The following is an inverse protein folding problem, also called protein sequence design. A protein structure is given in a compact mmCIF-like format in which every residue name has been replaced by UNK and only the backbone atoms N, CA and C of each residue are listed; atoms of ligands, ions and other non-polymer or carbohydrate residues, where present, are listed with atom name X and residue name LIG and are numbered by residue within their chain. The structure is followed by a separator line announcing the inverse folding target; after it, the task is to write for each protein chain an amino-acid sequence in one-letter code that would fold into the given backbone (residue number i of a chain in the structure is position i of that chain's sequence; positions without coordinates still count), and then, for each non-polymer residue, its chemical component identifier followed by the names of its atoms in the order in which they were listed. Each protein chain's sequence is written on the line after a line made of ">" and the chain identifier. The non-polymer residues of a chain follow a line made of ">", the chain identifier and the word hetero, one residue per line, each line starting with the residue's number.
data_IF_849203626967
#
_entry.id   IF_849203626967
#
_cell.length_a   1.000
_cell.length_b   1.000
_cell.length_c   1.000
_cell.angle_alpha   90.00
_cell.angle_beta   90.00
_cell.angle_gamma   90.00
#
_symmetry.space_group_name_H-M   'P 1'
#
loop_
_entity.id
_entity.type
_entity.pdbx_description
1 polymer ?
#
# COMPACT_ATOMS: atom_id res chain seq x y z
N UNK A 1 11.46 6.50 -9.21
CA UNK A 1 11.06 5.51 -8.48
C UNK A 1 9.47 5.22 -8.89
N UNK A 2 8.97 5.12 -10.09
CA UNK A 2 7.62 4.22 -10.46
C UNK A 2 6.52 3.82 -9.07
N UNK A 3 7.38 2.98 -8.10
CA UNK A 3 6.62 2.52 -6.94
C UNK A 3 6.19 3.47 -5.71
N UNK A 4 7.27 4.09 -5.64
CA UNK A 4 6.69 5.64 -4.92
C UNK A 4 5.54 6.21 -5.47
N UNK A 5 6.18 6.50 -6.89
CA UNK A 5 4.83 7.47 -7.61
C UNK A 5 3.43 6.93 -7.36
N UNK A 6 3.33 5.53 -7.73
CA UNK A 6 2.25 4.98 -8.14
C UNK A 6 1.50 5.02 -6.12
N UNK A 7 2.12 4.83 -5.42
CA UNK A 7 1.94 4.96 -3.22
C UNK A 7 1.28 6.31 -3.57
N UNK A 8 1.88 7.47 -3.91
CA UNK A 8 1.52 8.63 -3.63
C UNK A 8 0.33 8.82 -4.74
N UNK A 9 0.36 8.50 -5.62
CA UNK A 9 -1.15 8.22 -6.54
C UNK A 9 -2.37 7.62 -6.03
N UNK A 10 -1.97 6.61 -5.23
CA UNK A 10 -3.26 5.74 -4.86
C UNK A 10 -3.84 6.66 -3.83
N UNK A 11 -2.82 7.30 -2.58
CA UNK A 11 -3.50 8.05 -1.68
C UNK A 11 -4.02 9.33 -2.10
N UNK A 12 -3.57 9.63 -2.76
CA UNK A 12 -4.25 11.48 -3.99
C UNK A 12 -5.36 10.34 -4.07
N UNK A 13 -5.83 9.15 -5.18
CA UNK A 13 -6.67 9.09 -5.32
C UNK A 13 -8.23 8.49 -4.06
N UNK A 14 -7.65 8.21 -3.05
CA UNK A 14 -8.33 7.45 -1.74
C UNK A 14 -8.59 8.96 -1.43
N UNK A 15 -8.06 10.11 -1.40
CA UNK A 15 -8.33 11.27 -0.37
C UNK A 15 -9.68 11.58 -1.25
N UNK A 16 -9.25 12.00 -2.72
CA UNK A 16 -10.17 12.44 -3.88
C UNK A 16 -11.48 11.50 -3.43
N UNK A 17 -11.47 10.39 -3.92
CA UNK A 17 -12.70 9.80 -3.41
C UNK A 17 -13.73 9.74 -2.30
N UNK A 18 -12.64 10.76 -1.14
CA UNK A 18 -13.70 10.96 0.29
C UNK A 18 -13.30 9.61 1.45
N UNK A 19 -11.78 9.15 0.97
CA UNK A 19 -11.31 7.92 1.93
C UNK A 19 -10.26 8.40 2.57
N UNK A 20 -9.74 7.75 3.67
CA UNK A 20 -8.67 7.96 4.34
C UNK A 20 -7.69 6.83 3.86
N UNK A 21 -6.20 6.98 3.20
CA UNK A 21 -5.42 6.08 2.59
C UNK A 21 -4.60 5.41 3.99
N UNK A 22 -4.65 6.36 5.03
CA UNK A 22 -3.47 6.21 6.19
C UNK A 22 -4.61 6.10 7.17
N UNK A 23 -6.01 5.43 8.06
CA UNK A 23 -6.21 5.56 9.34
C UNK A 23 -5.93 5.78 10.05
N UNK A 24 -4.61 4.37 10.13
CA UNK A 24 -3.97 3.81 10.90
C UNK A 24 -3.57 4.60 12.33
N UNK A 25 -2.68 5.84 12.15
CA UNK A 25 -2.55 6.70 12.98
C UNK A 25 -3.59 7.31 13.93
N UNK A 26 -4.59 7.26 13.68
CA UNK A 26 -6.09 7.52 14.03
C UNK A 26 -6.89 6.74 14.63
N UNK A 27 -6.65 6.02 14.85
CA UNK A 27 -7.94 4.62 14.74
C UNK A 27 -7.57 4.26 16.61
N UNK A 28 -6.56 4.00 17.60
CA UNK A 28 -6.41 4.08 18.64
C UNK A 28 -7.38 5.99 19.51
N UNK A 29 -6.84 6.93 19.06
CA UNK A 29 -7.36 8.07 19.06
C UNK A 29 -9.38 7.99 19.32
N UNK A 30 -9.43 7.49 17.84
CA UNK A 30 -11.08 7.16 17.76
C UNK A 30 -11.38 6.12 18.58
N UNK A 31 -10.70 5.07 18.96
CA UNK A 31 -11.41 4.20 20.17
C UNK A 31 -11.38 4.76 21.23
N UNK A 32 -10.54 5.32 21.97
CA UNK A 32 -10.70 6.56 23.17
C UNK A 32 -11.66 6.82 22.89
N UNK A 33 -11.67 7.94 22.24
CA UNK A 33 -13.03 8.86 22.01
C UNK A 33 -14.66 8.08 22.01
N UNK A 34 -14.52 7.00 21.49
CA UNK A 34 -15.59 5.87 21.74
C UNK A 34 -16.37 5.36 23.01
N UNK A 35 -15.47 5.78 23.91
CA UNK A 35 -15.59 5.23 25.76
C UNK A 35 -14.91 4.28 26.08
N UNK A 36 -13.91 3.19 25.25
CA UNK A 36 -13.01 2.48 25.78
C UNK A 36 -11.84 2.79 26.18
N UNK A 37 -11.45 1.96 27.55
CA UNK A 37 -10.52 2.22 28.09
C UNK A 37 -9.38 0.99 28.17
N UNK A 38 -8.45 1.26 28.21
CA UNK A 38 -7.12 0.49 28.54
C UNK A 38 -6.70 0.36 27.29
N UNK A 39 -6.67 1.31 26.17
CA UNK A 39 -7.03 0.82 24.59
C UNK A 39 -5.03 0.86 24.09
N UNK A 40 -4.97 -0.16 23.71
CA UNK A 40 -3.27 -0.34 22.89
C UNK A 40 -2.94 -0.28 21.86
N UNK A 41 -2.22 0.02 21.06
CA UNK A 41 -1.50 0.28 19.99
C UNK A 41 -0.23 -0.71 19.56
N UNK A 42 -0.44 -1.54 18.72
CA UNK A 42 1.25 -2.14 18.30
C UNK A 42 0.86 -1.92 16.74
N UNK A 43 2.27 -1.78 16.27
CA UNK A 43 2.72 -1.55 14.96
C UNK A 43 3.57 -2.30 14.28
N UNK A 44 3.14 -2.63 13.17
CA UNK A 44 3.55 -3.99 13.26
C UNK A 44 4.29 -3.53 11.80
N UNK A 45 5.54 -3.95 11.38
CA UNK A 45 6.33 -3.51 10.12
C UNK A 45 5.83 -4.19 8.84
N UNK A 46 5.26 -4.30 8.09
CA UNK A 46 4.82 -4.94 6.39
C UNK A 46 5.46 -5.28 5.52
N UNK A 47 6.95 -5.48 5.49
CA UNK A 47 7.38 -5.32 3.99
C UNK A 47 6.70 -5.73 3.08
N UNK A 48 7.40 -5.49 2.10
CA UNK A 48 7.14 -6.07 0.51
C UNK A 48 8.51 -6.20 -0.02
N UNK A 49 8.60 -8.25 -0.43
CA UNK A 49 9.57 -8.43 -1.03
C UNK A 49 10.21 -9.76 0.45
N UNK A 50 11.53 -9.86 -0.25
CA UNK A 50 12.40 -11.02 0.50
C UNK A 50 13.39 -10.28 1.22
N UNK A 51 13.53 -8.69 1.45
CA UNK A 51 14.79 -8.15 1.77
C UNK A 51 14.96 -8.02 3.34
N UNK A 52 13.92 -8.84 4.10
CA UNK A 52 14.47 -8.66 5.20
C UNK A 52 14.89 -9.61 5.70
N UNK A 53 15.68 -9.46 6.69
CA UNK A 53 16.91 -10.83 7.64
C UNK A 53 16.04 -11.51 7.99
N UNK A 54 15.01 -11.10 9.09
CA UNK A 54 14.23 -12.20 9.92
C UNK A 54 13.55 -12.69 8.94
N UNK A 55 13.31 -14.05 9.34
CA UNK A 55 12.67 -15.50 8.49
C UNK A 55 11.30 -15.04 8.29
N UNK A 56 10.49 -14.68 9.59
CA UNK A 56 8.90 -14.42 9.66
C UNK A 56 9.09 -13.25 8.65
N UNK A 57 9.42 -12.14 9.01
CA UNK A 57 9.03 -10.89 8.08
C UNK A 57 9.79 -11.25 6.77
N UNK A 58 10.68 -11.80 6.25
CA UNK A 58 10.80 -12.39 5.18
C UNK A 58 9.40 -12.98 4.38
N UNK A 59 9.11 -14.26 4.87
CA UNK A 59 8.32 -14.91 4.84
C UNK A 59 6.67 -14.22 4.31
N UNK A 60 6.52 -13.49 5.37
CA UNK A 60 5.56 -12.14 5.19
C UNK A 60 5.45 -11.10 4.26
N UNK A 61 6.71 -10.62 3.69
CA UNK A 61 7.03 -9.56 2.64
C UNK A 61 7.03 -10.79 1.05
N UNK A 62 7.39 -11.66 1.21
CA UNK A 62 7.05 -12.74 -0.10
C UNK A 62 5.52 -12.86 -0.47
N UNK A 63 4.56 -13.32 0.56
CA UNK A 63 3.55 -13.07 0.53
C UNK A 63 3.05 -11.93 -0.07
N UNK A 64 3.30 -10.76 0.44
CA UNK A 64 2.96 -9.45 -0.12
C UNK A 64 3.28 -9.07 -0.72
N UNK A 65 4.48 -9.43 -1.59
CA UNK A 65 4.78 -9.02 -2.47
C UNK A 65 4.13 -9.78 -4.02
N UNK A 66 4.01 -10.79 -3.63
CA UNK A 66 3.09 -12.18 -4.54
C UNK A 66 1.40 -11.31 -4.45
N UNK A 67 0.92 -11.27 -4.02
CA UNK A 67 -0.63 -10.57 -3.59
C UNK A 67 -0.13 -9.25 -4.52
N UNK A 68 0.71 -8.04 -3.97
CA UNK A 68 1.03 -6.78 -5.06
C UNK A 68 1.30 -6.92 -6.51
N UNK A 69 1.44 -8.31 -6.78
CA UNK A 69 1.78 -8.56 -8.16
C UNK A 69 0.61 -8.96 -8.96
N UNK A 70 -0.20 -10.15 -8.01
CA UNK A 70 -1.45 -10.49 -8.64
C UNK A 70 -2.37 -9.55 -9.22
N UNK A 71 -2.62 -8.98 -8.28
CA UNK A 71 -3.22 -7.87 -8.49
C UNK A 71 -3.62 -6.23 -8.20
N UNK A 72 -2.29 -6.04 -9.02
CA UNK A 72 -2.09 -4.74 -9.34
C UNK A 72 -2.54 -3.93 -9.66
N UNK A 73 -3.59 -4.21 -10.72
CA UNK A 73 -4.25 -3.99 -11.84
C UNK A 73 -5.86 -3.77 -10.64
N UNK A 74 -6.37 -4.60 -10.03
CA UNK A 74 -7.28 -5.18 -9.65
C UNK A 74 -7.70 -3.42 -8.55
N UNK A 75 -6.42 -3.24 -8.05
CA UNK A 75 -6.10 -2.30 -6.70
C UNK A 75 -6.11 -1.01 -7.55
N UNK A 76 -5.67 -0.72 -8.90
CA UNK A 76 -5.16 0.50 -9.05
C UNK A 76 -6.35 0.95 -10.29
N UNK A 77 -6.92 0.14 -10.82
CA UNK A 77 -7.87 0.38 -12.20
C UNK A 77 -8.78 1.71 -11.76
N UNK A 78 -9.90 0.71 -10.45
CA UNK A 78 -10.56 1.81 -10.54
C UNK A 78 -10.50 3.23 -9.80
N UNK A 79 -9.53 3.50 -9.15
CA UNK A 79 -8.98 4.40 -8.58
C UNK A 79 -8.99 5.56 -9.28
N UNK A 80 -7.84 5.28 -10.40
CA UNK A 80 -7.44 6.29 -10.90
C UNK A 80 -7.90 6.83 -12.40
N UNK A 81 -8.82 5.78 -12.38
CA UNK A 81 -10.08 6.52 -13.73
C UNK A 81 -10.61 6.81 -13.10
N UNK A 82 -11.46 6.67 -12.15
CA UNK A 82 -12.58 7.01 -11.57
C UNK A 82 -12.10 8.66 -11.05
N UNK A 83 -11.17 8.34 -10.41
CA UNK A 83 -11.21 10.08 -9.32
C UNK A 83 -9.73 10.75 -9.41
N UNK A 84 -9.06 10.38 -10.98
CA UNK A 84 -7.72 10.75 -10.79
C UNK A 84 -7.32 11.43 -12.70
N UNK A 85 -8.95 10.49 -13.26
CA UNK A 85 -9.00 10.98 -14.84
C UNK A 85 -8.15 10.23 -15.75
N UNK A 86 -7.16 9.31 -15.61
CA UNK A 86 -6.64 9.05 -16.42
C UNK A 86 -7.51 7.66 -17.44
N UNK A 87 -6.93 7.01 -18.74
CA UNK A 87 -7.37 5.85 -19.67
C UNK A 87 -7.23 4.63 -18.37
N UNK A 88 -7.49 3.49 -18.73
CA UNK A 88 -7.42 2.34 -18.78
C UNK A 88 -5.92 2.10 -19.32
N UNK A 89 -5.73 2.46 -20.23
CA UNK A 89 -4.31 2.38 -21.06
C UNK A 89 -3.13 2.61 -20.52
N UNK A 90 -3.05 4.35 -19.36
CA UNK A 90 -2.79 4.78 -18.97
C UNK A 90 -1.90 4.58 -17.98
N UNK A 91 -2.97 3.65 -17.14
CA UNK A 91 -3.19 2.62 -16.10
C UNK A 91 -2.23 1.79 -16.14
N UNK A 92 -2.30 1.05 -17.23
CA UNK A 92 -1.88 -0.59 -17.65
C UNK A 92 -0.17 0.09 -18.17
N UNK A 93 0.01 0.87 -18.83
CA UNK A 93 1.60 1.41 -19.14
C UNK A 93 2.33 1.63 -17.86
N UNK A 94 1.94 2.80 -17.13
CA UNK A 94 2.08 3.04 -15.62
C UNK A 94 2.71 1.78 -15.17
N UNK A 95 1.63 0.61 -14.49
CA UNK A 95 1.74 -0.51 -14.15
C UNK A 95 2.87 -1.56 -14.63
N UNK A 96 3.04 -1.02 -15.83
CA UNK A 96 4.51 -1.97 -16.09
C UNK A 96 5.72 -1.46 -15.75
N UNK A 97 5.41 -0.08 -15.29
CA UNK A 97 6.95 0.29 -14.40
C UNK A 97 6.67 -0.33 -12.61
N UNK A 98 5.94 -0.10 -12.41
CA UNK A 98 5.80 -0.11 -11.07
C UNK A 98 6.02 -2.05 -10.93
N UNK A 99 5.76 -2.92 -11.56
CA UNK A 99 5.87 -4.03 -11.37
C UNK A 99 7.44 -4.10 -11.80
N UNK A 100 8.13 -3.37 -12.25
CA UNK A 100 9.55 -3.70 -11.98
C UNK A 100 10.54 -3.28 -11.12
N UNK A 101 9.98 -2.05 -10.27
CA UNK A 101 9.78 -1.72 -9.31
C UNK A 101 9.52 -2.85 -8.02
N UNK A 102 8.71 -3.37 -7.78
CA UNK A 102 8.18 -4.53 -6.71
C UNK A 102 9.21 -5.41 -7.16
N UNK A 103 9.58 -6.67 -7.82
CA UNK A 103 10.26 -7.01 -8.57
C UNK A 103 12.21 -6.75 -8.03
N UNK A 104 12.39 -5.09 -7.84
CA UNK A 104 13.56 -5.13 -7.99
C UNK A 104 14.09 -5.20 -6.29
N UNK A 105 14.75 -6.24 -5.81
CA UNK A 105 15.26 -6.58 -4.67
C UNK A 105 16.25 -5.55 -3.92
N UNK A 106 16.48 -4.08 -4.74
CA UNK A 106 17.17 -2.78 -4.00
C UNK A 106 16.67 -2.40 -3.31
N UNK A 107 15.22 -2.28 -3.41
CA UNK A 107 13.98 -1.81 -3.45
C UNK A 107 13.20 -2.40 -2.50
N UNK A 108 13.77 -1.58 -0.75
CA UNK A 108 13.13 -2.53 0.32
C UNK A 108 11.95 -1.27 0.99
N UNK A 109 11.02 -1.79 0.17
CA UNK A 109 9.47 -0.81 0.45
C UNK A 109 9.03 -2.04 1.61
N UNK A 110 8.18 -1.05 2.45
CA UNK A 110 7.78 -1.49 4.12
C UNK A 110 6.31 -0.53 4.03
N UNK A 111 5.82 -1.19 4.83
CA UNK A 111 4.16 -0.26 5.48
C UNK A 111 4.36 -0.40 7.05
N UNK A 112 3.69 0.33 7.85
CA UNK A 112 3.42 -0.35 8.90
C UNK A 112 1.77 -0.81 8.96
N UNK A 113 1.47 -1.51 9.74
CA UNK A 113 0.53 -1.88 9.83
C UNK A 113 -0.06 -1.91 11.61
#
# INVERSE_FOLDING_TARGET
>A
MPLAKWDNLMIKACVVSGRDASPGPMLKGLIEKAGFVNVKEEIFPFPIGMWPKDKKLKEMGAYNLFQRLENLEGITLALFTRFLGWTSQEVFVFLTDVRKDLKNPKIHACYNL
#
